data_IF_687741082318
#
_entry.id   IF_687741082318
#
_cell.length_a   1.000
_cell.length_b   1.000
_cell.length_c   1.000
_cell.angle_alpha   90.00
_cell.angle_beta   90.00
_cell.angle_gamma   90.00
#
_symmetry.space_group_name_H-M   'P 1'
#
loop_
_entity.id
_entity.type
_entity.pdbx_description
1 polymer ?
#
# COMPACT_ATOMS: atom_id res chain seq x y z
N UNK A 1 17.74 5.03 51.76
CA UNK A 1 19.12 4.99 50.58
C UNK A 1 18.85 4.14 50.28
N UNK A 2 17.88 4.30 48.34
CA UNK A 2 17.24 3.19 47.83
C UNK A 2 18.33 3.27 46.54
N UNK A 3 18.51 2.12 46.85
CA UNK A 3 19.97 1.82 45.28
C UNK A 3 19.42 2.42 44.15
N UNK A 4 19.49 3.24 43.20
CA UNK A 4 19.69 3.52 42.10
C UNK A 4 20.39 1.80 41.39
N UNK A 5 19.52 0.88 40.91
CA UNK A 5 19.34 -0.31 39.89
C UNK A 5 18.46 -0.87 39.24
N UNK A 6 17.74 0.72 38.44
CA UNK A 6 16.54 0.26 37.54
C UNK A 6 16.58 1.45 36.43
N UNK A 7 17.69 1.77 35.50
CA UNK A 7 17.84 2.34 34.10
C UNK A 7 18.69 1.72 33.16
N UNK A 8 18.78 0.15 33.67
CA UNK A 8 19.25 -0.56 32.34
C UNK A 8 18.71 -1.66 31.42
N UNK A 9 17.28 -1.21 31.49
CA UNK A 9 16.45 -1.82 30.46
C UNK A 9 16.84 -1.20 29.12
N UNK A 10 17.64 -0.52 28.84
CA UNK A 10 18.20 -0.69 27.40
C UNK A 10 16.94 -1.47 26.42
N UNK A 11 15.85 -0.96 25.89
CA UNK A 11 15.27 -1.56 24.92
C UNK A 11 16.16 -1.79 23.36
N UNK A 12 16.65 -3.07 23.44
CA UNK A 12 17.51 -3.49 22.10
C UNK A 12 16.61 -3.69 21.25
N UNK A 13 16.51 -2.35 20.98
CA UNK A 13 15.96 -1.98 19.49
C UNK A 13 17.00 -3.12 18.29
N UNK A 14 16.61 -3.81 18.10
CA UNK A 14 17.26 -4.58 16.83
C UNK A 14 17.09 -3.06 15.27
N UNK A 15 18.82 -3.05 14.83
CA UNK A 15 18.72 -2.21 13.58
C UNK A 15 17.20 -2.12 13.25
N UNK A 16 16.49 -1.17 12.68
CA UNK A 16 15.65 -1.46 11.72
C UNK A 16 15.82 -1.72 10.29
N UNK A 17 15.12 -2.75 10.05
CA UNK A 17 15.32 -3.43 8.59
C UNK A 17 15.80 -2.82 7.81
N UNK A 18 16.25 -2.87 6.71
CA UNK A 18 16.48 -2.20 5.46
C UNK A 18 15.09 -1.52 4.51
N UNK A 19 14.06 -2.26 4.88
CA UNK A 19 12.52 -1.79 4.80
C UNK A 19 11.97 -0.59 5.26
N UNK A 20 11.99 -0.50 6.67
CA UNK A 20 12.01 0.33 8.07
C UNK A 20 12.89 1.30 7.70
N UNK A 21 14.29 1.50 7.34
CA UNK A 21 15.09 2.63 7.00
C UNK A 21 14.57 3.34 6.02
N UNK A 22 14.29 2.50 5.29
CA UNK A 22 13.69 3.37 4.09
C UNK A 22 12.59 4.19 4.12
N UNK A 23 11.61 3.76 4.70
CA UNK A 23 9.97 4.49 5.44
C UNK A 23 10.48 5.33 6.11
N UNK A 24 11.47 5.66 6.95
CA UNK A 24 12.26 6.78 7.35
C UNK A 24 12.47 7.74 6.71
N UNK A 25 13.24 7.21 5.94
CA UNK A 25 14.18 8.13 4.74
C UNK A 25 12.79 8.59 3.93
N UNK A 26 11.96 8.07 3.65
CA UNK A 26 10.58 8.61 2.73
C UNK A 26 10.33 9.32 2.64
N UNK A 27 10.09 9.98 4.01
CA UNK A 27 9.15 11.60 4.44
C UNK A 27 8.36 11.68 3.80
N UNK A 28 7.37 10.71 3.53
CA UNK A 28 6.13 11.02 2.29
C UNK A 28 5.67 11.85 2.96
N UNK A 29 4.70 12.76 2.57
CA UNK A 29 3.59 13.10 3.38
C UNK A 29 2.52 12.88 3.40
N UNK A 30 1.38 12.43 3.88
CA UNK A 30 -0.04 12.10 3.79
C UNK A 30 -0.46 12.12 2.26
N UNK A 31 -0.77 11.53 1.37
CA UNK A 31 -1.13 11.83 -0.09
C UNK A 31 -2.49 12.70 0.14
N UNK A 32 -1.95 14.45 -0.03
CA UNK A 32 -3.28 14.63 -0.45
C UNK A 32 -4.65 14.47 -1.43
N UNK A 33 -4.55 13.15 -1.53
CA UNK A 33 -5.28 12.63 -2.70
C UNK A 33 -6.44 12.64 -2.30
N UNK A 34 -7.23 13.68 -3.11
CA UNK A 34 -8.53 14.06 -3.19
C UNK A 34 -8.95 14.29 -4.82
N UNK A 35 -9.59 12.78 -4.90
CA UNK A 35 -10.69 12.82 -5.70
C UNK A 35 -11.59 11.76 -4.85
N UNK A 36 -12.36 12.31 -5.13
CA UNK A 36 -14.58 11.61 -4.76
C UNK A 36 -14.27 10.15 -5.88
N UNK A 37 -14.39 9.77 -4.80
CA UNK A 37 -14.46 8.42 -5.76
C UNK A 37 -15.99 8.52 -6.21
N UNK A 38 -16.24 9.40 -7.51
CA UNK A 38 -18.05 9.27 -7.92
C UNK A 38 -18.26 7.58 -7.55
N UNK A 39 -19.90 7.56 -7.04
CA UNK A 39 -20.56 6.56 -6.31
C UNK A 39 -20.39 5.18 -7.34
N UNK A 40 -20.13 3.99 -6.80
CA UNK A 40 -20.65 3.21 -7.60
C UNK A 40 -22.42 2.51 -6.98
N UNK A 41 -23.40 2.36 -7.81
CA UNK A 41 -24.57 2.24 -7.82
C UNK A 41 -25.03 0.88 -7.34
N UNK A 42 -24.84 0.38 -6.21
CA UNK A 42 -25.15 -0.48 -5.15
C UNK A 42 -25.78 -0.22 -3.59
N UNK A 43 -26.62 -1.44 -3.61
CA UNK A 43 -27.00 -0.72 -1.78
C UNK A 43 -25.76 -0.75 -1.15
N UNK A 44 -25.43 0.40 -0.56
CA UNK A 44 -23.97 0.94 -0.05
C UNK A 44 -24.30 -0.50 1.08
N UNK A 45 -23.17 -1.36 1.55
CA UNK A 45 -23.22 -1.74 2.66
C UNK A 45 -22.78 -0.85 3.62
N UNK A 46 -23.38 -0.88 5.03
CA UNK A 46 -22.88 0.73 5.87
C UNK A 46 -21.33 0.02 6.55
N UNK A 47 -20.70 0.47 7.09
CA UNK A 47 -19.58 0.32 7.79
C UNK A 47 -19.50 -0.83 8.67
N UNK A 48 -20.93 -1.09 8.99
CA UNK A 48 -20.98 -2.24 10.40
C UNK A 48 -21.19 -3.43 9.44
N UNK A 49 -21.57 -3.53 8.26
CA UNK A 49 -21.74 -4.80 7.26
C UNK A 49 -20.82 -4.67 7.31
N UNK A 50 -19.93 -4.38 6.66
CA UNK A 50 -18.85 -4.37 6.04
C UNK A 50 -18.14 -5.25 7.36
N UNK A 51 -17.63 -4.63 8.25
CA UNK A 51 -16.71 -4.79 9.45
C UNK A 51 -17.24 -6.77 9.63
N UNK A 52 -18.60 -6.50 9.94
CA UNK A 52 -19.10 -7.84 10.71
C UNK A 52 -18.84 -8.91 9.68
N UNK A 53 -18.99 -8.69 8.54
CA UNK A 53 -18.44 -9.67 7.46
C UNK A 53 -17.03 -9.99 7.49
N UNK A 54 -16.20 -9.15 7.90
CA UNK A 54 -14.38 -9.60 7.72
C UNK A 54 -13.71 -9.60 8.55
N UNK A 55 -14.91 -9.67 9.72
CA UNK A 55 -14.45 -10.72 10.93
C UNK A 55 -14.53 -11.91 11.18
N UNK A 56 -15.29 -12.63 10.69
CA UNK A 56 -15.83 -14.17 10.31
C UNK A 56 -14.53 -14.75 9.53
N UNK A 57 -13.66 -15.50 9.92
CA UNK A 57 -12.63 -16.34 9.56
C UNK A 57 -11.00 -15.55 9.44
N UNK A 58 -10.19 -16.82 9.15
CA UNK A 58 -8.57 -16.07 8.86
C UNK A 58 -8.82 -15.53 7.11
N UNK A 59 -8.69 -14.70 6.65
CA UNK A 59 -8.24 -14.53 5.00
C UNK A 59 -7.00 -15.19 4.67
N UNK A 60 -7.35 -15.86 3.36
CA UNK A 60 -6.05 -15.95 2.93
C UNK A 60 -5.20 -14.79 2.24
N UNK A 61 -3.91 -14.36 2.77
CA UNK A 61 -3.24 -13.21 2.36
C UNK A 61 -1.41 -13.20 2.10
N UNK A 62 -1.58 -14.90 1.01
CA UNK A 62 -0.17 -15.05 0.61
C UNK A 62 0.85 -13.94 0.34
N UNK A 63 0.19 -12.70 -0.65
CA UNK A 63 1.01 -12.48 -1.37
C UNK A 63 0.92 -10.63 -0.29
N UNK A 64 0.47 -10.23 0.26
CA UNK A 64 0.23 -9.19 1.44
C UNK A 64 1.29 -9.48 2.46
N UNK A 65 1.06 -10.81 3.07
CA UNK A 65 2.23 -11.69 4.25
C UNK A 65 3.44 -11.27 4.37
N UNK A 66 3.82 -11.42 2.41
CA UNK A 66 5.36 -11.08 2.49
C UNK A 66 6.04 -10.01 2.59
N UNK A 67 5.60 -8.69 2.50
CA UNK A 67 5.93 -7.18 2.96
C UNK A 67 5.55 -7.04 4.25
N UNK A 68 4.94 -7.77 4.84
CA UNK A 68 4.49 -7.29 6.57
C UNK A 68 3.92 -8.24 7.25
N UNK A 69 3.55 -8.07 8.20
CA UNK A 69 3.00 -9.38 9.03
C UNK A 69 1.50 -9.22 8.74
N UNK A 70 0.71 -10.54 9.08
CA UNK A 70 -0.38 -10.84 8.84
C UNK A 70 -1.83 -9.72 9.49
N UNK A 71 -1.06 -9.28 10.35
CA UNK A 71 -2.16 -8.32 11.43
C UNK A 71 -2.46 -7.04 10.43
N UNK A 72 -0.93 -6.79 9.47
CA UNK A 72 -1.24 -5.63 8.96
C UNK A 72 -1.90 -5.91 7.49
N UNK A 73 -1.32 -6.96 7.18
CA UNK A 73 -2.41 -7.23 5.83
C UNK A 73 -3.77 -7.55 6.29
N UNK A 74 -4.39 -7.97 7.03
CA UNK A 74 -5.68 -7.78 7.48
C UNK A 74 -6.31 -6.45 7.66
N UNK A 75 -5.33 -5.70 8.57
CA UNK A 75 -6.35 -4.32 8.39
C UNK A 75 -6.26 -3.79 7.33
N UNK A 76 -5.13 -3.75 6.31
CA UNK A 76 -5.14 -2.70 5.36
C UNK A 76 -6.53 -3.84 4.07
N UNK A 77 -6.98 -5.04 4.38
CA UNK A 77 -7.48 -5.65 3.31
C UNK A 77 -9.04 -4.89 4.16
N UNK A 78 -9.51 -5.47 5.22
CA UNK A 78 -10.82 -3.75 5.66
C UNK A 78 -10.73 -2.70 5.39
N UNK A 79 -9.59 -1.99 5.54
CA UNK A 79 -9.74 -0.76 5.19
C UNK A 79 -9.21 -0.69 3.50
N UNK A 80 -9.21 -1.53 2.71
CA UNK A 80 -9.72 -1.63 1.08
C UNK A 80 -10.68 -1.34 0.73
N UNK A 81 -11.74 -2.56 1.52
CA UNK A 81 -13.10 -2.41 1.64
C UNK A 81 -13.92 -1.81 2.10
N UNK A 82 -13.37 -1.01 3.38
CA UNK A 82 -14.69 0.49 3.58
C UNK A 82 -13.92 1.36 2.75
N UNK A 83 -13.00 1.49 1.87
CA UNK A 83 -12.92 2.29 1.16
C UNK A 83 -13.66 2.44 -0.23
N UNK A 84 -13.34 1.04 -1.00
CA UNK A 84 -14.15 0.59 -1.92
C UNK A 84 -15.38 0.94 -1.80
N UNK A 85 -16.03 0.48 -0.26
CA UNK A 85 -17.66 0.33 -0.53
C UNK A 85 -18.16 1.86 0.42
N UNK A 86 -17.62 2.72 0.87
CA UNK A 86 -17.86 3.95 1.47
C UNK A 86 -17.00 5.38 1.22
N UNK A 87 -16.15 5.21 0.18
CA UNK A 87 -15.44 6.00 -0.45
C UNK A 87 -14.36 6.58 0.81
N UNK A 88 -14.43 6.15 2.45
CA UNK A 88 -13.73 6.68 3.35
C UNK A 88 -11.98 7.07 3.08
N UNK A 89 -12.00 8.39 3.52
CA UNK A 89 -10.43 8.98 3.55
C UNK A 89 -9.36 7.93 3.62
N UNK A 90 -9.87 7.98 5.43
CA UNK A 90 -8.78 7.59 5.94
C UNK A 90 -8.75 6.15 5.93
N UNK A 91 -9.40 5.27 5.55
CA UNK A 91 -9.55 3.95 5.38
C UNK A 91 -8.39 3.85 3.59
N UNK A 92 -8.78 4.79 2.59
CA UNK A 92 -7.54 5.02 1.53
C UNK A 92 -6.39 5.40 2.38
N UNK A 93 -6.04 6.50 2.90
CA UNK A 93 -4.53 6.48 4.00
C UNK A 93 -3.79 5.40 4.40
N UNK A 94 -4.80 4.80 5.16
CA UNK A 94 -4.47 3.19 5.59
C UNK A 94 -3.86 2.43 4.40
N UNK A 95 -4.53 2.16 2.95
CA UNK A 95 -4.14 1.25 2.20
C UNK A 95 -3.05 1.57 1.53
N UNK A 96 -2.80 2.85 1.00
CA UNK A 96 -1.55 3.74 0.72
C UNK A 96 -0.37 3.64 1.51
N UNK A 97 -0.22 3.75 2.88
CA UNK A 97 0.54 3.59 3.52
C UNK A 97 1.04 2.14 3.93
N UNK A 98 0.06 1.45 3.33
CA UNK A 98 0.33 -0.34 3.20
C UNK A 98 0.84 -0.66 1.60
N UNK A 99 0.71 0.13 0.42
CA UNK A 99 1.20 0.46 -0.83
C UNK A 99 2.43 0.59 -0.36
N UNK A 100 2.61 1.93 0.38
CA UNK A 100 4.26 2.08 0.44
C UNK A 100 5.19 1.45 1.04
N UNK A 101 4.79 0.19 2.28
CA UNK A 101 5.93 -0.79 2.53
C UNK A 101 5.89 -1.76 1.68
N UNK A 102 4.99 -2.19 0.55
CA UNK A 102 5.44 -2.69 -0.36
C UNK A 102 6.24 -2.30 -1.56
N UNK A 103 5.97 -1.24 -1.79
CA UNK A 103 7.30 -0.80 -2.81
C UNK A 103 8.80 -0.21 -2.03
N UNK A 104 8.54 -0.27 -1.37
CA UNK A 104 9.84 0.09 -0.13
C UNK A 104 10.30 -1.62 0.05
N UNK A 105 9.54 -2.67 0.40
CA UNK A 105 10.20 -3.71 0.25
C UNK A 105 10.81 -4.15 -0.87
N UNK A 106 9.81 -4.00 -2.01
CA UNK A 106 10.59 -3.98 -3.35
C UNK A 106 12.17 -3.58 -3.73
N UNK A 107 12.10 -2.25 -3.18
CA UNK A 107 13.76 -1.37 -3.44
C UNK A 107 14.29 -1.96 -2.65
N UNK A 108 13.99 -2.34 -1.15
CA UNK A 108 14.95 -2.62 -0.29
C UNK A 108 15.73 -4.03 -0.94
N UNK A 109 14.92 -5.11 -1.27
CA UNK A 109 15.34 -6.30 -2.18
C UNK A 109 16.11 -6.30 -3.11
N UNK A 110 15.53 -5.56 -4.00
CA UNK A 110 16.37 -5.30 -5.44
C UNK A 110 17.52 -4.56 -5.21
N UNK A 111 18.03 -3.97 -4.03
CA UNK A 111 19.02 -2.99 -3.73
C UNK A 111 20.57 -3.84 -3.35
N UNK A 112 21.53 -3.48 -4.42
CA UNK A 112 22.96 -4.07 -4.01
C UNK A 112 23.58 -3.46 -2.93
N UNK A 113 23.00 -1.81 -2.25
CA UNK A 113 23.92 -1.51 -1.32
C UNK A 113 22.90 -0.33 -0.91
N UNK A 114 22.91 0.19 0.31
CA UNK A 114 22.28 1.31 1.01
C UNK A 114 22.51 2.88 0.15
N UNK A 115 23.29 2.96 -0.49
CA UNK A 115 23.83 4.60 -0.93
C UNK A 115 22.83 4.49 -2.41
N UNK A 116 22.94 3.26 -3.22
CA UNK A 116 22.44 3.32 -4.05
C UNK A 116 20.62 3.94 -4.09
N UNK A 117 20.47 2.44 -2.96
CA UNK A 117 19.09 2.65 -2.79
C UNK A 117 18.28 3.71 -2.25
N UNK A 118 19.17 4.56 -1.08
CA UNK A 118 18.71 6.09 -1.21
C UNK A 118 18.82 7.05 -1.79
N UNK A 119 19.92 7.01 -2.64
CA UNK A 119 19.96 7.86 -4.03
C UNK A 119 18.39 7.47 -4.81
N UNK A 120 18.49 6.67 -5.38
CA UNK A 120 17.01 5.95 -6.23
C UNK A 120 15.49 6.81 -5.44
N UNK A 121 15.41 6.28 -4.25
CA UNK A 121 14.63 7.00 -3.14
C UNK A 121 14.32 8.07 -3.46
N UNK A 122 15.76 9.02 -3.45
CA UNK A 122 15.42 10.36 -3.06
C UNK A 122 15.34 11.36 -5.06
N UNK A 123 15.54 10.71 -5.55
CA UNK A 123 15.32 10.95 -7.06
C UNK A 123 13.76 10.55 -7.11
N UNK A 124 13.35 9.81 -6.91
CA UNK A 124 11.58 9.13 -7.26
C UNK A 124 10.74 8.74 -6.55
N UNK A 125 11.26 9.75 -5.06
CA UNK A 125 10.14 10.06 -4.01
C UNK A 125 8.63 10.23 -4.71
N UNK A 126 8.10 10.98 -6.06
CA UNK A 126 7.01 11.81 -6.13
C UNK A 126 6.70 10.00 -7.46
N UNK A 127 7.22 9.88 -8.14
CA UNK A 127 6.72 8.75 -8.86
C UNK A 127 7.12 6.90 -8.02
N UNK A 128 7.41 6.90 -6.79
CA UNK A 128 6.96 6.03 -5.82
C UNK A 128 5.71 6.43 -4.95
N UNK A 129 5.39 8.05 -5.44
CA UNK A 129 3.90 8.18 -4.20
C UNK A 129 2.63 7.85 -5.04
N UNK A 130 2.97 8.42 -6.28
CA UNK A 130 2.10 8.46 -7.94
C UNK A 130 1.67 7.14 -7.57
N UNK A 131 2.90 5.80 -7.85
CA UNK A 131 2.50 5.07 -8.27
C UNK A 131 1.62 3.86 -7.21
N UNK A 132 1.89 3.99 -6.00
CA UNK A 132 0.75 3.38 -5.07
C UNK A 132 -0.36 4.29 -5.35
N UNK A 133 -0.86 5.35 -5.56
CA UNK A 133 -2.26 5.68 -5.19
C UNK A 133 -2.92 5.23 -6.53
N UNK A 134 -1.94 5.44 -8.10
CA UNK A 134 -2.37 4.74 -9.56
C UNK A 134 -2.73 3.07 -9.08
N UNK A 135 -2.04 2.23 -8.16
CA UNK A 135 -2.30 0.93 -7.92
C UNK A 135 -3.82 0.88 -7.34
N UNK A 136 -4.13 1.48 -5.76
CA UNK A 136 -4.83 1.44 -5.50
C UNK A 136 -6.61 2.14 -6.50
N UNK A 137 -5.81 3.03 -7.19
CA UNK A 137 -7.44 3.33 -7.99
C UNK A 137 -7.48 2.34 -9.09
N UNK A 138 -6.72 2.06 -9.67
CA UNK A 138 -6.77 0.46 -10.68
C UNK A 138 -7.29 -0.39 -10.01
N UNK A 139 -6.86 -0.65 -9.09
CA UNK A 139 -8.10 -1.96 -8.50
C UNK A 139 -9.33 -1.35 -8.04
N UNK A 140 -9.52 0.03 -7.39
CA UNK A 140 -10.72 0.51 -7.00
C UNK A 140 -11.51 0.58 -8.09
N UNK A 141 -11.29 0.83 -8.92
CA UNK A 141 -11.75 1.57 -10.53
C UNK A 141 -11.29 1.06 -11.76
N UNK A 142 -11.52 -0.49 -12.07
CA UNK A 142 -10.71 -1.00 -13.08
C UNK A 142 -10.92 -0.46 -14.21
N UNK A 143 -11.99 0.52 -14.92
CA UNK A 143 -12.12 1.06 -15.81
C UNK A 143 -11.29 2.36 -16.39
N UNK A 144 -10.46 2.75 -14.85
CA UNK A 144 -10.07 3.85 -14.95
C UNK A 144 -9.18 4.20 -16.00
N UNK A 145 -7.95 3.06 -15.85
CA UNK A 145 -6.52 2.57 -16.36
C UNK A 145 -6.44 1.56 -17.54
N UNK A 146 -7.47 1.08 -17.92
CA UNK A 146 -7.64 -0.12 -19.28
C UNK A 146 -7.05 0.07 -20.29
N UNK A 147 -7.66 1.40 -21.07
CA UNK A 147 -6.89 2.09 -22.34
C UNK A 147 -5.56 2.65 -21.97
N UNK A 148 -4.70 2.97 -20.98
CA UNK A 148 -3.56 3.81 -20.54
C UNK A 148 -2.52 2.95 -21.22
N UNK A 149 -1.31 3.85 -21.93
CA UNK A 149 -0.10 3.23 -22.22
C UNK A 149 0.97 3.83 -21.85
N UNK A 150 2.02 2.86 -21.60
CA UNK A 150 3.04 3.17 -21.29
C UNK A 150 3.51 4.52 -20.80
N UNK A 151 3.16 5.34 -21.97
CA UNK A 151 3.40 7.09 -21.85
C UNK A 151 2.51 7.70 -21.13
N UNK A 152 1.68 7.48 -21.26
CA UNK A 152 0.65 8.16 -19.91
C UNK A 152 0.49 7.62 -18.63
N UNK A 153 1.05 6.12 -18.39
CA UNK A 153 1.71 6.00 -17.58
C UNK A 153 2.84 6.49 -17.07
N UNK A 154 3.84 6.58 -17.46
CA UNK A 154 4.94 7.54 -17.39
C UNK A 154 4.48 8.91 -16.78
N UNK A 155 3.85 9.20 -17.32
CA UNK A 155 3.27 10.96 -17.15
C UNK A 155 2.60 11.28 -15.72
N UNK A 156 1.40 10.14 -15.80
CA UNK A 156 0.69 10.18 -14.13
C UNK A 156 1.49 10.13 -13.30
N UNK A 157 2.25 9.14 -13.25
CA UNK A 157 3.50 9.11 -11.88
C UNK A 157 4.89 9.89 -12.39
N UNK A 158 4.80 10.84 -13.35
CA UNK A 158 5.89 12.34 -12.78
C UNK A 158 7.21 11.78 -13.39
N UNK A 159 7.44 10.69 -14.28
CA UNK A 159 8.63 10.05 -15.22
C UNK A 159 9.42 10.80 -16.27
N UNK A 160 10.30 11.20 -16.19
CA UNK A 160 10.66 11.95 -17.06
C UNK A 160 10.66 11.31 -18.72
N UNK A 161 10.58 10.08 -18.67
CA UNK A 161 10.18 9.39 -20.17
C UNK A 161 9.88 8.14 -20.11
N UNK A 162 8.90 7.59 -20.67
CA UNK A 162 8.42 6.32 -20.93
C UNK A 162 9.02 5.33 -20.75
N UNK A 163 10.57 5.10 -21.18
CA UNK A 163 11.89 4.60 -20.64
C UNK A 163 11.78 3.71 -19.75
N UNK A 164 11.83 4.62 -18.53
CA UNK A 164 12.15 4.45 -17.26
C UNK A 164 10.80 3.61 -16.50
N UNK A 165 9.59 4.10 -16.84
CA UNK A 165 8.57 3.25 -16.70
C UNK A 165 8.46 1.60 -17.34
N UNK A 166 8.54 1.61 -18.58
CA UNK A 166 8.76 -0.33 -18.94
C UNK A 166 9.93 -0.97 -18.60
N UNK A 167 11.01 -0.24 -18.20
CA UNK A 167 12.26 -0.80 -17.56
C UNK A 167 12.30 -1.09 -15.72
N UNK A 168 11.68 -0.48 -15.31
CA UNK A 168 11.97 -0.45 -14.04
C UNK A 168 10.25 -0.05 -13.19
N UNK A 169 9.51 0.48 -13.73
CA UNK A 169 8.33 1.12 -12.33
C UNK A 169 7.09 0.42 -13.11
N UNK A 170 7.13 -0.32 -14.17
CA UNK A 170 5.95 -1.37 -14.85
C UNK A 170 5.55 -2.35 -13.49
N UNK A 171 7.34 -2.78 -13.58
CA UNK A 171 6.82 -3.88 -12.32
C UNK A 171 7.11 -4.04 -11.10
N UNK A 172 7.13 -2.63 -10.87
CA UNK A 172 6.89 -2.23 -9.39
C UNK A 172 5.46 -2.09 -9.18
N UNK A 173 4.85 -1.42 -9.72
CA UNK A 173 3.10 -1.18 -10.21
C UNK A 173 2.81 -2.48 -10.02
N UNK A 174 3.45 -3.63 -11.44
CA UNK A 174 2.38 -4.53 -11.10
C UNK A 174 1.89 -5.67 -9.91
N UNK A 175 2.97 -5.17 -9.34
CA UNK A 175 3.20 -6.17 -8.07
C UNK A 175 2.49 -5.29 -6.84
N UNK A 176 2.85 -4.22 -6.70
CA UNK A 176 1.57 -3.24 -5.98
C UNK A 176 0.31 -3.82 -6.45
N UNK A 177 -0.04 -3.53 -7.80
CA UNK A 177 -1.70 -3.80 -7.70
C UNK A 177 -1.91 -5.13 -7.70
N UNK A 178 -1.03 -6.25 -8.10
CA UNK A 178 -1.57 -7.57 -7.34
C UNK A 178 -1.91 -7.79 -6.28
N UNK A 179 -1.20 -7.15 -4.96
CA UNK A 179 -1.08 -7.31 -3.78
C UNK A 179 -2.46 -6.59 -3.20
N UNK A 180 -2.95 -5.22 -3.70
CA UNK A 180 -3.85 -4.65 -3.34
C UNK A 180 -5.19 -5.35 -4.50
N UNK A 181 -5.34 -5.81 -4.85
CA UNK A 181 -5.93 -7.01 -5.77
C UNK A 181 -6.51 -8.01 -5.30
N UNK A 182 -5.09 -8.71 -4.42
CA UNK A 182 -5.67 -9.30 -3.36
C UNK A 182 -6.36 -9.38 -2.24
N UNK A 183 -5.97 -8.08 -1.68
CA UNK A 183 -6.69 -7.39 -0.78
C UNK A 183 -8.27 -7.18 -1.13
N UNK A 184 -8.45 -6.45 -2.04
CA UNK A 184 -9.72 -6.43 -2.86
C UNK A 184 -10.52 -7.43 -3.00
N UNK A 185 -9.88 -8.47 -3.65
CA UNK A 185 -10.81 -9.44 -3.84
C UNK A 185 -11.25 -10.85 -2.85
N UNK A 186 -10.51 -10.64 -1.65
CA UNK A 186 -10.12 -11.49 -0.50
C UNK A 186 -11.77 -11.33 0.38
N UNK A 187 -11.18 -9.56 0.11
CA UNK A 187 -12.69 -8.85 1.08
C UNK A 187 -13.87 -9.09 0.48
N UNK A 188 -13.54 -9.28 -0.65
CA UNK A 188 -14.99 -9.02 -1.21
C UNK A 188 -16.22 -10.42 -1.19
N UNK A 189 -14.62 -11.51 -1.47
CA UNK A 189 -15.28 -12.59 -1.34
C UNK A 189 -15.94 -13.55 0.29
N UNK A 190 -15.26 -12.65 0.95
CA UNK A 190 -15.77 -12.52 2.44
C UNK A 190 -17.15 -11.75 2.73
N UNK A 191 -16.99 -10.67 2.37
CA UNK A 191 -18.64 -10.08 2.00
C UNK A 191 -19.58 -10.76 1.27
N UNK A 192 -19.45 -11.43 0.56
CA UNK A 192 -20.41 -12.23 -0.60
C UNK A 192 -20.63 -13.37 0.29
N UNK A 193 -19.64 -13.92 1.25
CA UNK A 193 -20.00 -15.09 1.53
C UNK A 193 -20.76 -14.85 3.02
N UNK A 194 -20.62 -13.87 3.72
CA UNK A 194 -21.16 -13.66 4.93
C UNK A 194 -22.25 -12.99 4.99
N UNK A 195 -22.55 -11.97 3.96
CA UNK A 195 -23.83 -11.18 3.76
C UNK A 195 -25.09 -11.78 3.15
#
# INVERSE_FOLDING_TARGET
>A
MVSEQHADQVFNHAPPSKAEALLQKLNLRSPDYCSPMGGGTGRGLCPGEIAAALALGRPALPRASRFMSYELARKAMASMAMYVHTGDRQSFCHVYYFALNVIAGQMAAAATDMKSLAKEVAEHRGAMSACCVMAIDDVSCPRKYRATTDREFARIVGLPNHKLWSRNWKSRYQNIRSVIEELSDTAEQQIKNNV
#
